data_IF_193785915768
#
_entry.id   IF_193785915768
#
_cell.length_a   1.000
_cell.length_b   1.000
_cell.length_c   1.000
_cell.angle_alpha   90.00
_cell.angle_beta   90.00
_cell.angle_gamma   90.00
#
_symmetry.space_group_name_H-M   'P 1'
#
loop_
_entity.id
_entity.type
_entity.pdbx_description
1 polymer ?
#
# COMPACT_ATOMS: atom_id res chain seq x y z
N UNK A 1 0.01 3.04 -17.27
CA UNK A 1 1.25 3.62 -16.59
C UNK A 1 1.29 3.14 -15.03
N UNK A 2 -0.06 3.57 -14.25
CA UNK A 2 0.17 4.11 -13.26
C UNK A 2 0.81 2.81 -12.00
N UNK A 3 0.91 1.56 -12.35
CA UNK A 3 1.24 0.49 -11.79
C UNK A 3 2.98 0.45 -12.11
N UNK A 4 3.31 1.03 -13.13
CA UNK A 4 4.50 0.93 -13.91
C UNK A 4 5.21 2.20 -13.02
N UNK A 5 4.70 3.39 -12.64
CA UNK A 5 5.11 3.45 -11.28
C UNK A 5 5.46 3.55 -10.28
N UNK A 6 4.50 2.99 -9.83
CA UNK A 6 4.80 2.21 -8.33
C UNK A 6 5.83 1.63 -8.71
N UNK A 7 6.11 0.40 -9.81
CA UNK A 7 6.69 -0.50 -9.49
C UNK A 7 8.42 0.26 -9.81
N UNK A 8 8.73 1.19 -10.74
CA UNK A 8 9.45 2.13 -10.27
C UNK A 8 9.98 2.70 -9.15
N UNK A 9 9.20 3.07 -8.54
CA UNK A 9 9.37 3.97 -7.18
C UNK A 9 9.42 2.74 -5.48
N UNK A 10 9.36 1.18 -6.12
CA UNK A 10 10.00 0.27 -4.94
C UNK A 10 11.25 -0.20 -5.76
N UNK A 11 11.87 -0.28 -6.95
CA UNK A 11 12.67 -0.38 -7.76
C UNK A 11 12.47 -2.10 -8.31
N UNK A 12 11.51 -2.19 -8.81
CA UNK A 12 10.94 -3.36 -9.37
C UNK A 12 11.54 -2.83 -11.12
N UNK A 13 11.41 -1.88 -11.87
CA UNK A 13 11.88 -1.26 -12.63
C UNK A 13 12.99 -0.38 -12.39
N UNK A 14 13.90 -0.30 -13.67
CA UNK A 14 14.57 0.60 -13.63
C UNK A 14 14.37 1.99 -14.28
N UNK A 15 14.82 3.23 -13.73
CA UNK A 15 14.41 4.41 -14.27
C UNK A 15 15.88 4.85 -15.43
N UNK A 16 15.17 5.35 -16.16
CA UNK A 16 15.95 4.95 -17.41
C UNK A 16 16.52 6.32 -17.72
N UNK A 17 15.99 7.65 -17.00
CA UNK A 17 16.06 8.95 -17.31
C UNK A 17 15.45 9.35 -16.48
N UNK A 18 15.93 11.30 -16.04
CA UNK A 18 15.09 12.13 -15.69
C UNK A 18 15.96 11.61 -13.76
N UNK A 19 14.96 12.46 -13.06
CA UNK A 19 15.35 12.56 -11.43
C UNK A 19 13.48 11.56 -10.59
N UNK A 20 14.43 10.84 -9.50
CA UNK A 20 13.53 10.12 -9.04
C UNK A 20 14.15 9.97 -7.66
N UNK A 21 13.41 10.29 -6.39
CA UNK A 21 13.80 10.11 -4.79
C UNK A 21 12.43 10.00 -4.22
N UNK A 22 12.97 9.02 -2.95
CA UNK A 22 12.22 8.70 -2.19
C UNK A 22 12.66 9.42 -1.04
N UNK A 23 12.52 10.00 0.20
CA UNK A 23 13.38 10.71 1.17
C UNK A 23 14.04 11.44 0.52
N UNK A 24 15.40 10.97 1.03
CA UNK A 24 16.97 11.35 0.53
C UNK A 24 17.35 10.53 0.00
N UNK A 25 16.73 9.74 -0.71
CA UNK A 25 17.44 8.00 -1.37
C UNK A 25 16.85 8.47 -2.99
N UNK A 26 17.77 8.51 -3.28
CA UNK A 26 17.98 8.62 -5.03
C UNK A 26 17.86 7.43 -5.84
N UNK A 27 16.48 6.71 -6.24
CA UNK A 27 16.15 6.07 -7.03
C UNK A 27 17.21 5.04 -8.27
N UNK A 28 17.41 6.17 -8.96
CA UNK A 28 18.26 5.95 -9.94
C UNK A 28 19.66 5.15 -9.96
N UNK A 29 20.25 6.18 -8.71
CA UNK A 29 21.83 5.29 -8.31
C UNK A 29 22.22 4.44 -7.86
N UNK A 30 20.41 3.47 -6.78
CA UNK A 30 20.39 3.05 -6.46
C UNK A 30 20.90 1.68 -6.58
N UNK A 31 22.10 0.96 -5.74
CA UNK A 31 22.61 -0.44 -6.04
C UNK A 31 21.55 -1.54 -5.52
N UNK A 32 22.11 -2.93 -6.65
CA UNK A 32 21.03 -3.95 -5.51
C UNK A 32 20.98 -4.52 -4.97
N UNK A 33 21.96 -3.98 -3.91
CA UNK A 33 21.75 -5.03 -2.75
C UNK A 33 21.64 -3.85 -1.55
N UNK A 34 21.01 -2.33 -2.51
CA UNK A 34 20.51 -1.79 -1.87
C UNK A 34 19.18 -1.49 -1.31
N UNK A 35 18.38 -2.32 -2.64
CA UNK A 35 16.91 -2.16 -2.72
C UNK A 35 16.23 -2.72 -1.75
N UNK A 36 17.02 -3.77 -0.62
CA UNK A 36 15.74 -4.13 -0.11
C UNK A 36 15.89 -3.34 1.31
N UNK A 37 16.76 -2.60 1.79
CA UNK A 37 16.87 -1.50 2.69
C UNK A 37 16.11 -0.54 2.04
N UNK A 38 16.07 0.29 0.74
CA UNK A 38 14.29 1.03 0.74
C UNK A 38 12.98 0.41 0.83
N UNK A 39 13.53 -0.72 0.22
CA UNK A 39 11.57 -1.77 0.52
C UNK A 39 11.16 -1.84 1.75
N UNK A 40 12.53 -1.60 3.04
CA UNK A 40 11.69 -1.66 3.88
C UNK A 40 11.41 -0.69 4.95
N UNK A 41 11.19 1.14 3.96
CA UNK A 41 11.09 2.22 4.16
C UNK A 41 9.93 2.41 3.34
N UNK A 42 9.40 1.21 2.52
CA UNK A 42 8.25 1.55 2.00
C UNK A 42 7.45 0.55 1.90
N UNK A 43 6.13 1.07 2.82
CA UNK A 43 4.80 -0.37 2.69
C UNK A 43 4.62 -0.69 1.17
N UNK A 44 4.05 -1.75 1.01
CA UNK A 44 3.15 -2.23 -0.32
C UNK A 44 2.18 -2.82 0.18
N UNK A 45 1.14 -1.95 -0.90
CA UNK A 45 -0.16 -2.87 -0.51
C UNK A 45 -0.50 -3.25 -2.27
N UNK A 46 -1.03 -4.89 -2.47
CA UNK A 46 -1.17 -4.98 -3.57
C UNK A 46 -2.45 -5.61 -4.04
N UNK A 47 -3.40 -5.20 -5.01
CA UNK A 47 -4.58 -5.70 -5.33
C UNK A 47 -4.78 -7.34 -5.03
N UNK A 48 -3.97 -7.91 -5.24
CA UNK A 48 -4.10 -9.54 -5.02
C UNK A 48 -4.17 -10.15 -3.69
N UNK A 49 -3.77 -9.05 -2.80
CA UNK A 49 -3.67 -9.20 -1.19
C UNK A 49 -2.15 -10.12 -1.39
N UNK A 50 -1.11 -10.89 -1.88
CA UNK A 50 -0.12 -11.58 -1.69
C UNK A 50 -0.06 -12.04 0.07
N UNK A 51 -0.84 -13.11 0.30
CA UNK A 51 -0.98 -13.44 1.25
C UNK A 51 -0.67 -15.21 1.58
N UNK A 52 0.59 -15.45 2.18
CA UNK A 52 0.70 -16.86 2.56
C UNK A 52 -0.63 -17.63 2.68
N UNK A 53 -0.91 -18.52 2.07
CA UNK A 53 -2.05 -19.65 2.38
C UNK A 53 -1.95 -20.60 3.49
N UNK A 54 -0.63 -21.07 3.47
CA UNK A 54 -0.51 -21.89 4.77
C UNK A 54 -0.26 -21.23 6.25
N UNK A 55 -0.14 -20.24 6.32
CA UNK A 55 -0.42 -19.62 7.67
C UNK A 55 -1.23 -18.57 8.39
N UNK A 56 -1.38 -18.59 8.78
CA UNK A 56 -2.91 -18.02 9.72
C UNK A 56 -1.78 -16.43 9.63
N UNK A 57 -2.72 -14.90 9.96
CA UNK A 57 -2.48 -13.74 9.92
C UNK A 57 -1.01 -13.36 10.98
N UNK A 58 -0.58 -13.89 11.61
CA UNK A 58 0.34 -13.78 12.69
C UNK A 58 1.40 -13.96 11.97
N UNK A 59 1.22 -15.75 11.39
CA UNK A 59 2.26 -15.57 11.00
C UNK A 59 2.76 -15.36 9.35
N UNK A 60 2.03 -15.18 8.85
CA UNK A 60 2.02 -13.42 7.57
C UNK A 60 2.70 -12.87 8.33
N UNK A 61 2.53 -12.01 8.80
CA UNK A 61 2.94 -10.31 8.78
C UNK A 61 4.42 -11.13 9.52
N UNK A 62 4.30 -11.81 10.74
CA UNK A 62 5.64 -12.69 11.70
C UNK A 62 7.04 -12.48 10.65
N UNK A 63 6.71 -13.30 9.35
CA UNK A 63 7.25 -13.66 8.34
C UNK A 63 8.37 -12.45 7.59
N UNK A 64 7.78 -11.24 7.73
CA UNK A 64 7.98 -10.27 7.26
C UNK A 64 9.12 -9.19 8.31
N UNK A 65 8.77 -9.31 9.52
CA UNK A 65 9.42 -9.08 10.70
C UNK A 65 10.76 -9.73 10.71
N UNK A 66 10.92 -11.34 10.41
CA UNK A 66 11.95 -11.48 10.77
C UNK A 66 12.69 -11.74 9.48
N UNK A 67 12.02 -11.61 8.27
CA UNK A 67 12.94 -11.25 6.68
C UNK A 67 13.51 -9.64 6.55
N UNK A 68 12.71 -8.75 7.52
CA UNK A 68 13.64 -7.44 7.58
C UNK A 68 14.48 -7.45 9.02
N UNK A 69 14.91 -8.10 10.17
CA UNK A 69 16.47 -8.44 11.07
C UNK A 69 15.38 -8.15 12.50
N UNK A 70 14.04 -8.13 12.73
CA UNK A 70 13.69 -7.91 13.41
C UNK A 70 13.21 -9.52 14.31
N UNK A 71 14.67 -9.60 15.44
CA UNK A 71 15.25 -10.52 16.08
C UNK A 71 14.35 -11.34 17.62
N UNK A 72 13.77 -9.83 18.38
CA UNK A 72 13.01 -10.37 19.41
C UNK A 72 11.60 -10.99 18.74
N UNK A 73 11.23 -12.01 19.72
CA UNK A 73 9.97 -12.68 19.78
C UNK A 73 8.68 -11.56 20.40
N UNK A 74 8.79 -11.18 21.17
CA UNK A 74 8.26 -10.24 22.00
C UNK A 74 7.97 -8.85 21.09
N UNK A 75 8.99 -8.17 21.03
CA UNK A 75 8.92 -6.67 19.82
C UNK A 75 7.84 -7.35 18.81
N UNK A 76 8.75 -8.22 18.36
CA UNK A 76 7.49 -8.85 16.79
C UNK A 76 6.46 -8.71 17.16
N UNK A 77 5.42 -9.55 18.46
CA UNK A 77 3.92 -9.62 18.22
C UNK A 77 3.57 -8.59 19.14
N UNK A 78 4.26 -7.55 19.87
CA UNK A 78 3.97 -6.01 20.55
C UNK A 78 3.86 -5.86 19.21
N UNK A 79 4.70 -5.70 18.14
CA UNK A 79 4.39 -4.96 16.70
C UNK A 79 3.12 -5.22 15.78
N UNK A 80 3.13 -6.87 15.80
CA UNK A 80 2.10 -7.59 14.73
C UNK A 80 0.82 -6.60 15.53
N UNK A 81 0.26 -6.61 16.89
CA UNK A 81 -0.59 -6.63 17.36
C UNK A 81 -0.84 -5.22 17.27
N UNK A 82 -0.30 -4.51 17.52
CA UNK A 82 -0.36 -2.57 16.83
C UNK A 82 -0.90 -2.41 15.91
N UNK A 83 -0.25 -2.99 14.39
CA UNK A 83 -0.37 -3.06 12.95
C UNK A 83 -1.71 -3.29 13.23
N UNK A 84 -2.06 -4.94 13.46
CA UNK A 84 -3.89 -5.28 13.35
C UNK A 84 -4.50 -4.34 13.95
N UNK A 85 -4.15 -4.13 15.01
CA UNK A 85 -5.24 -2.56 15.60
C UNK A 85 -5.28 -1.45 14.87
N UNK A 86 -4.37 -0.96 14.42
CA UNK A 86 -4.26 -0.13 13.33
C UNK A 86 -5.78 0.20 12.56
N UNK A 87 -5.57 -1.20 12.06
CA UNK A 87 -6.31 -1.54 10.77
C UNK A 87 -7.74 -2.48 11.29
N UNK A 88 -8.28 -2.68 12.51
CA UNK A 88 -9.28 -2.88 13.35
C UNK A 88 -9.31 -4.56 12.98
N UNK A 89 -8.35 -5.47 12.67
CA UNK A 89 -8.90 -6.82 13.21
C UNK A 89 -7.76 -7.76 14.02
N UNK A 90 -7.61 -7.36 14.94
CA UNK A 90 -6.63 -7.78 16.19
C UNK A 90 -7.31 -9.07 16.22
N UNK A 91 -8.52 -9.20 16.22
CA UNK A 91 -9.58 -10.50 16.78
C UNK A 91 -9.59 -11.63 15.91
N UNK A 92 -8.94 -11.02 14.29
CA UNK A 92 -8.79 -12.24 13.86
C UNK A 92 -7.16 -13.02 13.11
N UNK A 93 -6.20 -12.71 14.51
CA UNK A 93 -4.90 -13.05 14.72
C UNK A 93 -4.89 -14.51 14.39
N UNK A 94 -5.26 -14.93 15.01
CA UNK A 94 -5.28 -16.35 14.46
C UNK A 94 -6.09 -17.33 13.09
N UNK A 95 -6.89 -16.44 12.45
CA UNK A 95 -7.73 -16.90 11.19
C UNK A 95 -6.08 -17.18 9.98
N UNK A 96 -6.78 -18.09 9.06
CA UNK A 96 -6.29 -18.46 7.89
C UNK A 96 -6.19 -17.20 6.71
N UNK A 97 -6.16 -16.96 6.12
CA UNK A 97 -6.43 -16.39 4.98
C UNK A 97 -8.00 -16.89 4.23
N UNK A 98 -7.74 -18.08 4.04
CA UNK A 98 -9.34 -18.88 3.85
C UNK A 98 -10.49 -18.42 4.13
N UNK A 99 -10.47 -18.18 6.12
CA UNK A 99 -11.47 -17.91 6.78
C UNK A 99 -11.76 -16.40 6.36
N UNK A 100 -10.87 -15.44 5.65
CA UNK A 100 -10.75 -14.41 6.08
C UNK A 100 -11.61 -13.72 4.29
N UNK A 101 -12.67 -12.93 4.66
CA UNK A 101 -13.59 -12.21 3.66
C UNK A 101 -12.08 -10.96 2.89
N UNK A 102 -12.74 -10.67 1.61
CA UNK A 102 -12.00 -9.62 0.87
C UNK A 102 -11.33 -8.49 1.45
N UNK A 103 -11.95 -8.09 1.74
CA UNK A 103 -11.94 -6.86 2.95
C UNK A 103 -10.91 -6.98 4.10
N UNK A 104 -11.37 -7.82 4.94
CA UNK A 104 -10.20 -8.68 5.94
C UNK A 104 -8.96 -8.71 5.24
N UNK A 105 -8.85 -9.62 4.47
CA UNK A 105 -7.58 -10.12 3.26
C UNK A 105 -6.60 -8.55 3.52
N UNK A 106 -7.64 -7.76 3.13
CA UNK A 106 -6.76 -6.47 2.30
C UNK A 106 -6.70 -5.84 3.76
N UNK A 107 -7.17 -5.63 4.93
CA UNK A 107 -6.97 -5.42 6.42
C UNK A 107 -5.83 -5.64 6.79
N UNK A 108 -5.15 -6.98 6.26
CA UNK A 108 -4.12 -7.79 6.82
C UNK A 108 -3.02 -7.15 5.79
N UNK A 109 -3.22 -7.22 4.62
CA UNK A 109 -2.19 -6.28 3.49
C UNK A 109 -1.44 -5.31 4.04
N UNK A 110 -2.31 -4.51 4.60
CA UNK A 110 -2.19 -3.08 5.01
C UNK A 110 -1.69 -3.30 6.22
N UNK A 111 -1.78 -4.22 7.12
CA UNK A 111 -0.82 -4.19 8.66
C UNK A 111 0.21 -4.75 8.20
N UNK A 112 0.29 -5.34 7.23
CA UNK A 112 2.14 -6.15 6.78
C UNK A 112 2.42 -4.58 6.41
N UNK A 113 1.81 -3.95 5.53
CA UNK A 113 2.82 -2.71 4.90
C UNK A 113 3.36 -1.96 5.90
N UNK A 114 2.51 -1.89 6.82
CA UNK A 114 2.99 -0.77 8.12
C UNK A 114 4.18 -1.43 9.42
N UNK A 115 4.44 -2.74 9.00
CA UNK A 115 5.28 -3.61 9.69
C UNK A 115 6.53 -2.95 10.12
N UNK A 116 7.51 -2.30 9.19
CA UNK A 116 8.32 -1.52 9.47
C UNK A 116 8.50 -0.09 9.52
N UNK A 117 7.38 0.72 10.06
CA UNK A 117 7.31 1.98 10.33
C UNK A 117 7.38 2.67 8.81
N UNK A 118 6.69 2.39 7.66
CA UNK A 118 7.17 2.99 6.09
C UNK A 118 7.19 4.39 6.07
N UNK A 119 7.88 5.29 5.44
CA UNK A 119 8.22 6.36 5.06
C UNK A 119 6.55 6.81 4.43
N UNK A 120 6.51 5.93 3.03
CA UNK A 120 5.74 6.22 2.31
C UNK A 120 5.29 4.51 2.34
N UNK A 121 3.54 4.38 2.06
CA UNK A 121 2.91 3.76 1.25
C UNK A 121 2.78 3.82 -0.28
N UNK A 122 2.76 2.70 -0.74
CA UNK A 122 2.46 2.46 -2.58
C UNK A 122 1.61 1.57 -2.40
N UNK A 123 0.41 2.03 -2.88
CA UNK A 123 -1.26 1.29 -3.07
C UNK A 123 -1.48 1.15 -4.38
N UNK A 124 -1.36 0.08 -5.24
CA UNK A 124 -1.91 -0.59 -6.44
C UNK A 124 -2.95 -1.37 -6.61
N UNK A 125 -4.25 -0.41 -6.62
CA UNK A 125 -5.12 -1.11 -6.94
C UNK A 125 -5.78 -1.83 -5.68
N UNK A 126 -5.97 -1.27 -3.89
CA UNK A 126 -6.50 -1.52 -3.21
C UNK A 126 -7.79 -2.01 -2.93
N UNK A 127 -8.79 -1.79 -3.96
CA UNK A 127 -10.21 -1.89 -3.41
C UNK A 127 -10.41 -2.46 -4.63
N UNK A 128 -9.93 -2.73 -5.78
CA UNK A 128 -10.15 -3.30 -7.23
C UNK A 128 -10.50 -5.02 -7.40
N UNK A 129 -10.01 -5.75 -5.95
CA UNK A 129 -10.98 -7.47 -6.02
C UNK A 129 -11.89 -7.11 -4.66
N UNK A 130 -12.74 -6.03 -4.35
CA UNK A 130 -13.48 -5.98 -3.47
C UNK A 130 -14.53 -5.81 -3.83
N UNK A 131 -16.30 -6.03 -2.98
CA UNK A 131 -17.22 -5.19 -2.98
C UNK A 131 -17.17 -3.62 -2.75
N UNK A 132 -18.22 -2.99 -3.30
CA UNK A 132 -18.42 -1.35 -2.90
C UNK A 132 -18.31 -1.05 -0.94
N UNK A 133 -18.73 -2.14 -0.69
CA UNK A 133 -19.08 -1.96 1.51
C UNK A 133 -17.44 -1.78 1.57
N UNK A 134 -16.88 -2.95 1.67
CA UNK A 134 -15.76 -3.60 1.82
C UNK A 134 -14.70 -2.41 1.35
N UNK A 135 -14.77 -1.98 0.36
CA UNK A 135 -14.04 -1.18 -0.68
C UNK A 135 -13.96 0.28 0.66
N UNK A 136 -15.42 1.28 0.77
CA UNK A 136 -15.29 2.21 1.71
C UNK A 136 -14.43 1.70 2.80
N UNK A 137 -14.74 0.51 3.95
CA UNK A 137 -14.24 0.04 5.02
C UNK A 137 -12.29 0.30 4.66
N UNK A 138 -11.92 -0.57 3.73
CA UNK A 138 -10.65 -0.43 2.90
C UNK A 138 -9.90 0.77 3.08
N UNK A 139 -10.83 1.69 2.49
CA UNK A 139 -10.45 3.38 2.51
C UNK A 139 -10.56 3.82 3.45
N UNK A 140 -11.42 4.57 4.80
CA UNK A 140 -11.73 4.59 5.59
C UNK A 140 -10.30 4.24 6.49
N UNK A 141 -9.82 2.99 6.56
CA UNK A 141 -8.33 2.65 7.01
C UNK A 141 -7.21 3.23 6.48
N UNK A 142 -6.92 3.18 5.05
CA UNK A 142 -6.09 4.25 4.67
C UNK A 142 -6.07 5.39 4.92
N UNK A 143 -7.26 6.14 4.97
CA UNK A 143 -7.96 7.82 5.59
C UNK A 143 -7.07 8.22 6.97
N UNK A 144 -7.47 7.05 7.39
CA UNK A 144 -7.02 7.35 9.34
C UNK A 144 -5.54 7.08 9.45
N UNK A 145 -5.09 5.93 8.60
CA UNK A 145 -3.48 5.88 8.70
C UNK A 145 -2.74 6.97 7.50
N UNK A 146 -3.32 7.52 7.04
CA UNK A 146 -3.00 8.79 6.40
C UNK A 146 -3.37 9.92 7.33
N UNK A 147 -3.94 10.73 8.08
CA UNK A 147 -4.28 11.24 9.22
C UNK A 147 -3.59 11.13 10.18
N UNK A 148 -2.85 9.66 10.31
CA UNK A 148 -1.79 9.60 11.32
C UNK A 148 -0.51 10.06 10.98
N UNK A 149 -0.44 10.63 9.92
CA UNK A 149 0.89 10.94 9.11
C UNK A 149 1.61 10.41 8.29
N UNK A 150 0.95 9.14 7.59
CA UNK A 150 1.75 8.43 6.78
C UNK A 150 1.61 8.57 5.44
N UNK A 151 2.46 9.08 4.36
CA UNK A 151 2.27 9.61 3.35
C UNK A 151 1.43 8.14 2.35
N UNK A 152 0.39 8.31 1.50
CA UNK A 152 0.21 7.61 0.91
C UNK A 152 -0.26 7.84 -0.76
N UNK A 153 0.39 6.94 -1.72
CA UNK A 153 0.24 6.82 -3.11
C UNK A 153 -0.57 6.03 -3.14
N UNK A 154 -1.63 6.08 -3.74
CA UNK A 154 -2.41 5.31 -4.46
C UNK A 154 -2.87 5.13 -5.94
N UNK A 155 -2.83 3.99 -6.67
CA UNK A 155 -3.13 3.84 -8.19
C UNK A 155 -4.54 3.48 -7.99
N UNK A 156 -5.29 3.69 -8.88
CA UNK A 156 -7.03 3.55 -9.12
C UNK A 156 -7.43 3.84 -10.12
N UNK A 157 -8.77 3.47 -10.46
CA UNK A 157 -9.29 3.34 -11.83
C UNK A 157 -11.05 3.66 -11.32
N UNK A 158 -11.07 3.66 -9.79
CA UNK A 158 -12.17 3.68 -9.30
C UNK A 158 -12.63 5.49 -8.81
N UNK A 159 -13.41 6.15 -10.00
CA UNK A 159 -13.51 7.60 -9.50
C UNK A 159 -14.69 7.75 -8.45
N UNK A 160 -15.13 6.74 -8.03
CA UNK A 160 -16.07 6.56 -7.03
C UNK A 160 -15.55 6.92 -5.91
N UNK A 161 -14.53 6.51 -5.19
CA UNK A 161 -13.65 6.61 -3.96
C UNK A 161 -12.98 7.81 -4.07
N UNK A 162 -12.80 8.71 -5.67
CA UNK A 162 -12.44 9.67 -5.44
C UNK A 162 -12.74 11.04 -4.95
N UNK A 163 -14.29 10.95 -5.04
CA UNK A 163 -15.60 11.83 -5.07
C UNK A 163 -15.27 11.70 -3.19
N UNK A 164 -15.39 10.85 -2.65
CA UNK A 164 -15.50 10.44 -1.59
C UNK A 164 -14.53 10.97 -0.34
N UNK A 165 -13.15 10.33 -0.60
CA UNK A 165 -11.85 10.34 -0.34
C UNK A 165 -10.99 11.30 -1.06
N UNK A 166 -11.06 12.67 -0.70
CA UNK A 166 -10.25 13.96 -1.36
C UNK A 166 -8.76 13.57 -1.25
N UNK A 167 -7.74 14.13 -2.24
CA UNK A 167 -6.50 13.84 -2.03
C UNK A 167 -6.16 14.36 -3.47
N UNK A 168 -4.67 14.67 -2.91
CA UNK A 168 -3.90 15.57 -4.26
C UNK A 168 -4.48 14.23 -6.16
N UNK A 169 -4.78 14.47 -6.71
CA UNK A 169 -4.64 13.96 -8.10
C UNK A 169 -3.72 14.04 -8.99
N UNK A 170 -3.15 13.07 -9.54
CA UNK A 170 -2.51 12.90 -10.31
C UNK A 170 -2.82 11.79 -11.95
N UNK A 171 -3.00 12.49 -12.62
CA UNK A 171 -3.30 11.61 -13.82
C UNK A 171 -2.11 11.20 -14.97
N UNK A 172 -2.42 9.90 -15.11
CA UNK A 172 -1.46 9.09 -16.46
C UNK A 172 -2.25 8.66 -17.27
N UNK A 173 -1.91 9.67 -18.71
CA UNK A 173 -2.20 9.39 -19.94
C UNK A 173 -1.17 9.06 -21.10
N UNK A 174 -1.50 8.27 -22.18
CA UNK A 174 -0.73 8.52 -22.65
C UNK A 174 1.34 8.48 -22.74
N UNK A 175 1.76 8.12 -21.34
CA UNK A 175 3.32 8.35 -21.27
C UNK A 175 3.36 9.39 -20.39
N UNK A 176 2.31 10.60 -20.25
CA UNK A 176 2.16 11.56 -19.66
C UNK A 176 1.61 11.57 -17.98
N UNK A 177 2.16 12.63 -17.35
CA UNK A 177 1.89 12.69 -15.92
C UNK A 177 1.02 14.19 -15.97
N UNK A 178 0.01 14.32 -15.13
CA UNK A 178 -0.48 16.08 -15.10
C UNK A 178 -1.04 15.83 -13.96
N UNK A 179 -1.04 16.89 -12.81
CA UNK A 179 -1.56 17.10 -12.29
C UNK A 179 -3.36 18.06 -11.69
N UNK A 180 -4.15 17.43 -11.54
CA UNK A 180 -5.27 17.69 -11.78
C UNK A 180 -6.46 17.98 -10.53
N UNK A 181 -7.25 19.04 -10.52
CA UNK A 181 -7.89 19.45 -9.62
C UNK A 181 -9.17 17.86 -10.00
N UNK A 182 -10.25 17.63 -9.16
CA UNK A 182 -11.59 16.80 -8.64
C UNK A 182 -12.62 17.21 -9.90
N UNK A 183 -12.67 18.80 -10.50
CA UNK A 183 -13.89 19.17 -10.78
C UNK A 183 -13.30 19.13 -12.28
N UNK A 184 -12.14 19.52 -12.57
CA UNK A 184 -11.19 19.05 -14.07
C UNK A 184 -11.48 17.44 -14.15
N UNK A 185 -11.45 16.39 -13.55
CA UNK A 185 -11.45 15.51 -13.82
C UNK A 185 -12.59 15.16 -14.12
N UNK A 186 -13.67 15.34 -13.33
CA UNK A 186 -15.28 14.86 -13.43
C UNK A 186 -15.73 15.58 -14.76
N UNK A 187 -15.27 16.55 -15.51
CA UNK A 187 -15.62 17.61 -16.99
C UNK A 187 -15.48 16.44 -18.05
N UNK A 188 -13.71 16.00 -17.57
CA UNK A 188 -13.07 15.27 -18.70
C UNK A 188 -13.80 13.85 -18.50
N UNK A 189 -14.60 13.35 -18.00
CA UNK A 189 -15.28 11.58 -17.95
C UNK A 189 -16.43 12.13 -18.66
N UNK A 190 -16.95 13.44 -18.59
CA UNK A 190 -18.46 13.36 -19.59
C UNK A 190 -18.06 13.37 -20.99
N UNK A 191 -16.92 14.04 -21.10
CA UNK A 191 -16.77 13.80 -22.78
C UNK A 191 -15.88 12.84 -23.55
N UNK A 192 -15.43 11.58 -22.73
CA UNK A 192 -14.85 10.63 -22.78
C UNK A 192 -15.50 9.67 -23.44
#
# INVERSE_FOLDING_TARGET
>A
GKSSILKALYSEKKIICGEAKIGQTDLKQLKENEIPFLRRKIGIIFQDFKLLKDRNVFKNLEFVLKATGWNDSKIRKEKIESCLKKVHILDLINKFPNQLSGGQKQKVAIARALLNDPEIILADEPTGNLDPISSIEVMNVLREINESGNTILMATHDFSLLEKFKGRIIVCRNGEISEMDYDKLKIEKVYA
#
